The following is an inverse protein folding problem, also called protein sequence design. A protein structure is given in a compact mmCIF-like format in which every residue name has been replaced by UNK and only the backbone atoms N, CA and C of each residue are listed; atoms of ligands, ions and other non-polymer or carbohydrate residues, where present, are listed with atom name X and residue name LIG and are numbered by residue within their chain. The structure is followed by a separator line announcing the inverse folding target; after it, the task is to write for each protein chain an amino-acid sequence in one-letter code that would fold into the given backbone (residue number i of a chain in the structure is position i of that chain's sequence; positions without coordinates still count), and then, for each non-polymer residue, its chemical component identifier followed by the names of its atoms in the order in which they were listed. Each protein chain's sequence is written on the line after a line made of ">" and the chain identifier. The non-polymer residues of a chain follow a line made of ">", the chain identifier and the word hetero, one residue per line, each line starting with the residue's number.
data_IF_782332806119
#
_entry.id   IF_782332806119
#
_cell.length_a   1.000
_cell.length_b   1.000
_cell.length_c   1.000
_cell.angle_alpha   90.00
_cell.angle_beta   90.00
_cell.angle_gamma   90.00
#
_symmetry.space_group_name_H-M   'P 1'
#
loop_
_entity.id
_entity.type
_entity.pdbx_description
1 polymer ?
#
# COMPACT_ATOMS: atom_id res chain seq x y z
N UNK A 1 -79.41 -66.35 24.03
CA UNK A 1 -78.28 -66.04 23.28
C UNK A 1 -76.96 -66.07 24.12
N UNK A 2 -76.04 -66.48 23.23
CA UNK A 2 -74.31 -66.13 23.64
C UNK A 2 -74.48 -64.39 23.73
N UNK A 3 -73.84 -63.62 24.79
CA UNK A 3 -73.24 -62.44 24.78
C UNK A 3 -72.42 -62.08 23.35
N UNK A 4 -72.80 -60.94 23.16
CA UNK A 4 -72.04 -60.16 22.27
C UNK A 4 -70.44 -59.48 22.67
N UNK A 5 -69.12 -60.75 21.78
CA UNK A 5 -68.05 -60.94 22.57
C UNK A 5 -67.21 -58.90 22.25
N UNK A 6 -67.22 -58.44 22.94
CA UNK A 6 -66.46 -57.17 23.13
C UNK A 6 -67.09 -56.02 22.29
N UNK A 7 -67.16 -54.79 22.27
CA UNK A 7 -67.79 -53.78 22.09
C UNK A 7 -65.96 -53.26 21.28
N UNK A 8 -66.28 -52.80 19.97
CA UNK A 8 -64.88 -52.55 19.19
C UNK A 8 -63.80 -51.17 19.93
N UNK A 9 -62.84 -51.63 20.30
CA UNK A 9 -62.29 -50.74 20.31
C UNK A 9 -61.67 -49.72 19.74
N UNK A 10 -61.87 -48.49 19.87
CA UNK A 10 -61.60 -47.66 19.02
C UNK A 10 -60.28 -46.95 19.77
N UNK A 11 -59.66 -46.61 18.58
CA UNK A 11 -57.96 -46.29 18.39
C UNK A 11 -58.13 -44.71 18.36
N UNK A 12 -58.04 -44.04 19.75
CA UNK A 12 -57.81 -42.47 19.71
C UNK A 12 -56.78 -41.86 19.02
N UNK A 13 -57.44 -40.98 17.76
CA UNK A 13 -56.50 -39.94 16.90
C UNK A 13 -55.51 -39.28 17.71
N UNK A 14 -54.31 -39.94 17.37
CA UNK A 14 -53.16 -39.35 18.35
C UNK A 14 -52.82 -37.70 17.61
N UNK A 15 -53.49 -36.99 17.11
CA UNK A 15 -53.47 -35.91 16.95
C UNK A 15 -54.40 -35.07 16.87
N UNK A 16 -54.01 -33.89 18.05
CA UNK A 16 -55.56 -32.66 17.89
C UNK A 16 -56.40 -32.27 16.87
N UNK A 17 -57.55 -32.53 17.13
CA UNK A 17 -58.33 -31.64 16.17
C UNK A 17 -58.60 -30.45 16.18
N UNK A 18 -58.11 -29.72 16.94
CA UNK A 18 -57.68 -28.48 17.36
C UNK A 18 -55.90 -28.42 16.13
N UNK A 19 -55.34 -29.28 15.54
CA UNK A 19 -54.06 -29.09 14.99
C UNK A 19 -54.68 -28.00 13.76
N UNK A 20 -55.35 -26.77 13.82
CA UNK A 20 -55.52 -25.90 13.04
C UNK A 20 -54.69 -25.23 13.58
N UNK A 21 -53.57 -24.95 12.61
CA UNK A 21 -52.85 -23.85 12.46
C UNK A 21 -53.18 -22.93 12.84
N UNK A 22 -53.36 -21.93 13.71
CA UNK A 22 -53.51 -20.46 13.79
C UNK A 22 -52.92 -19.70 12.25
N UNK A 23 -53.56 -19.08 12.05
CA UNK A 23 -53.44 -18.59 10.60
C UNK A 23 -51.89 -17.98 10.89
N UNK A 24 -51.24 -17.80 10.59
CA UNK A 24 -49.56 -17.08 10.98
C UNK A 24 -49.17 -17.14 9.67
N UNK A 25 -49.18 -15.62 9.07
CA UNK A 25 -48.89 -15.37 7.18
C UNK A 25 -47.38 -16.05 7.17
N UNK A 26 -47.64 -16.81 5.97
CA UNK A 26 -46.40 -17.44 6.11
C UNK A 26 -44.98 -16.93 5.30
N UNK A 27 -43.43 -16.93 5.16
CA UNK A 27 -42.78 -16.21 4.71
C UNK A 27 -43.40 -16.60 3.06
N UNK A 28 -43.71 -17.43 2.27
CA UNK A 28 -44.36 -17.51 1.13
C UNK A 28 -45.31 -16.67 0.76
N UNK A 29 -46.62 -16.06 1.72
CA UNK A 29 -47.58 -14.49 1.47
C UNK A 29 -46.42 -13.91 1.71
N UNK A 30 -45.48 -13.59 2.14
CA UNK A 30 -44.76 -12.19 2.25
C UNK A 30 -43.53 -11.85 1.52
N UNK A 31 -43.42 -12.69 0.75
CA UNK A 31 -42.23 -12.68 -0.11
C UNK A 31 -42.91 -12.66 -1.57
N UNK A 32 -44.51 -12.77 -1.52
CA UNK A 32 -44.93 -13.19 -2.90
C UNK A 32 -44.81 -11.83 -3.78
N UNK A 33 -44.50 -11.32 -5.29
CA UNK A 33 -44.67 -10.05 -5.54
C UNK A 33 -45.87 -9.81 -6.33
N UNK A 34 -46.90 -9.09 -5.76
CA UNK A 34 -47.94 -8.84 -6.77
C UNK A 34 -47.83 -8.16 -7.99
N UNK A 35 -48.22 -8.50 -8.83
CA UNK A 35 -48.20 -7.97 -10.20
C UNK A 35 -48.67 -6.55 -10.23
N UNK A 36 -48.56 -5.37 -10.43
CA UNK A 36 -49.36 -4.11 -10.32
C UNK A 36 -50.08 -4.02 -11.48
N UNK A 37 -51.28 -3.96 -11.28
CA UNK A 37 -52.66 -3.84 -11.39
C UNK A 37 -52.72 -2.13 -12.07
N UNK A 38 -52.10 -1.98 -13.11
CA UNK A 38 -52.32 -0.61 -13.99
C UNK A 38 -53.33 -0.78 -14.67
N UNK A 39 -54.01 0.82 -14.93
CA UNK A 39 -54.96 0.90 -16.46
C UNK A 39 -53.73 0.85 -17.30
N UNK A 40 -54.48 0.68 -18.78
CA UNK A 40 -53.99 0.30 -20.34
C UNK A 40 -53.35 1.74 -20.50
N UNK A 41 -53.26 2.75 -19.82
CA UNK A 41 -52.67 4.17 -20.16
C UNK A 41 -51.29 4.24 -19.36
N UNK A 42 -51.40 3.51 -18.27
CA UNK A 42 -50.22 3.72 -16.90
C UNK A 42 -50.65 5.10 -16.71
N UNK A 43 -51.73 5.77 -16.07
CA UNK A 43 -52.06 6.94 -15.91
C UNK A 43 -51.35 8.18 -16.38
N UNK A 44 -50.79 8.03 -17.56
CA UNK A 44 -49.94 9.23 -18.20
C UNK A 44 -51.40 9.46 -19.71
N UNK A 45 -52.37 10.37 -19.24
CA UNK A 45 -52.94 11.11 -20.01
C UNK A 45 -52.23 11.92 -21.25
N UNK A 46 -52.45 11.48 -22.52
CA UNK A 46 -51.61 12.26 -23.09
C UNK A 46 -52.60 13.43 -24.27
N UNK A 47 -52.54 14.48 -23.85
CA UNK A 47 -53.37 15.46 -24.64
C UNK A 47 -52.78 15.79 -25.69
N UNK A 48 -53.49 15.10 -26.94
CA UNK A 48 -53.25 15.91 -28.12
C UNK A 48 -53.94 16.67 -28.76
N UNK A 49 -54.88 17.44 -27.96
CA UNK A 49 -55.90 18.34 -28.57
C UNK A 49 -54.93 19.69 -28.10
N UNK A 50 -54.41 19.66 -26.71
CA UNK A 50 -53.88 20.51 -25.69
C UNK A 50 -52.12 20.48 -26.01
N UNK A 51 -51.61 20.00 -27.01
CA UNK A 51 -49.99 19.92 -26.74
C UNK A 51 -49.08 21.12 -26.89
N UNK A 52 -49.50 22.00 -26.16
CA UNK A 52 -48.82 23.22 -25.45
C UNK A 52 -48.17 23.16 -24.36
N UNK A 53 -48.07 21.65 -23.53
CA UNK A 53 -46.96 21.92 -22.36
C UNK A 53 -45.92 20.52 -22.80
N UNK A 54 -45.88 20.03 -24.20
CA UNK A 54 -44.61 19.40 -24.45
C UNK A 54 -43.59 20.20 -25.39
N UNK A 55 -43.26 21.10 -24.81
CA UNK A 55 -42.26 21.62 -25.57
C UNK A 55 -40.62 21.11 -25.35
N UNK A 56 -40.03 20.76 -26.65
CA UNK A 56 -38.87 19.53 -26.35
C UNK A 56 -37.99 21.04 -26.23
N UNK A 57 -37.56 20.93 -25.02
CA UNK A 57 -35.92 22.20 -25.21
C UNK A 57 -34.82 21.03 -25.35
N UNK A 58 -34.11 21.55 -26.24
CA UNK A 58 -33.28 20.35 -26.42
C UNK A 58 -31.90 21.04 -25.93
N UNK A 59 -31.96 22.27 -25.27
CA UNK A 59 -31.06 22.70 -24.81
C UNK A 59 -30.53 22.30 -22.93
N UNK A 60 -31.65 21.47 -22.26
CA UNK A 60 -31.72 21.44 -21.04
C UNK A 60 -30.72 20.49 -20.76
N UNK A 61 -29.81 20.37 -19.79
CA UNK A 61 -28.86 18.97 -19.49
C UNK A 61 -29.76 18.11 -18.72
N UNK A 62 -30.30 16.59 -19.06
CA UNK A 62 -30.78 15.59 -18.49
C UNK A 62 -30.76 15.16 -16.98
N UNK A 63 -31.51 15.17 -16.21
CA UNK A 63 -31.30 14.84 -14.84
C UNK A 63 -30.21 13.53 -14.47
N UNK A 64 -29.20 13.46 -13.77
CA UNK A 64 -28.54 12.44 -13.56
C UNK A 64 -29.49 11.31 -13.10
N UNK A 65 -30.77 11.34 -12.50
CA UNK A 65 -32.03 10.40 -12.45
C UNK A 65 -32.32 9.75 -13.83
N UNK A 66 -32.60 10.58 -14.36
CA UNK A 66 -33.49 10.41 -15.62
C UNK A 66 -32.30 9.74 -16.68
N UNK A 67 -30.66 10.35 -16.84
CA UNK A 67 -30.35 9.43 -17.45
C UNK A 67 -29.88 8.08 -17.06
N UNK A 68 -29.92 7.82 -16.01
CA UNK A 68 -29.87 6.33 -15.69
C UNK A 68 -31.00 5.66 -15.90
N UNK A 69 -32.17 6.16 -16.01
CA UNK A 69 -33.59 5.54 -16.69
C UNK A 69 -33.66 5.14 -18.05
N UNK A 70 -33.03 6.02 -18.73
CA UNK A 70 -32.65 6.25 -20.17
C UNK A 70 -31.45 4.79 -20.67
N UNK A 71 -30.57 4.22 -19.93
CA UNK A 71 -29.72 3.10 -19.59
C UNK A 71 -30.06 1.87 -20.04
N UNK A 72 -30.26 1.32 -21.13
CA UNK A 72 -30.41 -0.10 -21.42
C UNK A 72 -29.91 -1.08 -20.65
N UNK A 73 -30.91 -1.57 -19.93
CA UNK A 73 -30.44 -2.88 -18.83
C UNK A 73 -29.40 -3.83 -19.36
N UNK A 74 -29.40 -3.72 -21.16
CA UNK A 74 -28.18 -4.71 -21.81
C UNK A 74 -26.93 -4.21 -21.42
N UNK A 75 -26.82 -2.34 -21.73
CA UNK A 75 -25.77 -1.62 -20.92
C UNK A 75 -25.16 -2.49 -19.46
N UNK A 76 -26.24 -2.44 -19.06
CA UNK A 76 -25.59 -2.86 -17.36
C UNK A 76 -25.40 -4.18 -17.40
N UNK A 77 -25.56 -5.39 -18.43
CA UNK A 77 -25.10 -6.37 -18.62
C UNK A 77 -23.91 -6.76 -19.75
N UNK A 78 -24.28 -6.08 -20.68
CA UNK A 78 -22.83 -5.87 -21.59
C UNK A 78 -21.76 -5.01 -21.11
N UNK A 79 -21.45 -3.59 -20.40
CA UNK A 79 -20.55 -3.53 -19.94
C UNK A 79 -19.97 -3.88 -18.56
N UNK A 80 -21.05 -4.75 -17.87
CA UNK A 80 -20.52 -5.17 -16.46
C UNK A 80 -20.64 -7.22 -16.79
N UNK A 81 -19.57 -7.64 -17.71
CA UNK A 81 -19.33 -8.87 -17.54
C UNK A 81 -17.70 -8.96 -16.43
N UNK A 82 -17.03 -7.72 -16.59
CA UNK A 82 -16.17 -6.55 -15.77
C UNK A 82 -16.65 -6.61 -14.23
N UNK A 83 -17.40 -6.21 -14.05
CA UNK A 83 -18.60 -5.48 -12.97
C UNK A 83 -18.15 -6.58 -11.83
N UNK A 84 -18.59 -7.87 -12.29
CA UNK A 84 -18.08 -8.92 -10.72
C UNK A 84 -16.78 -9.20 -10.42
N UNK A 85 -16.36 -9.51 -11.80
CA UNK A 85 -15.09 -9.88 -12.21
C UNK A 85 -14.05 -9.17 -11.35
N UNK A 86 -13.93 -7.41 -11.32
CA UNK A 86 -12.87 -6.57 -10.92
C UNK A 86 -13.33 -6.71 -9.19
N UNK A 87 -14.10 -7.10 -8.38
CA UNK A 87 -13.91 -7.21 -7.23
C UNK A 87 -13.29 -7.82 -6.17
N UNK A 88 -12.92 -9.02 -6.82
CA UNK A 88 -11.60 -9.61 -6.61
C UNK A 88 -10.13 -9.63 -7.20
N UNK A 89 -10.00 -9.63 -8.30
CA UNK A 89 -8.98 -9.15 -9.41
C UNK A 89 -8.01 -8.20 -8.58
N UNK A 90 -8.50 -7.22 -7.44
CA UNK A 90 -7.69 -6.07 -7.12
C UNK A 90 -7.93 -6.63 -5.38
N UNK A 91 -7.39 -7.67 -4.68
CA UNK A 91 -7.47 -8.05 -3.48
C UNK A 91 -5.99 -8.35 -3.74
N UNK A 92 -5.47 -8.00 -2.71
CA UNK A 92 -3.66 -7.95 -2.56
C UNK A 92 -3.74 -9.35 -1.09
N UNK A 93 -2.98 -10.71 -2.01
CA UNK A 93 -2.81 -11.71 -1.79
C UNK A 93 -1.05 -11.93 -1.33
N UNK A 94 -0.72 -12.42 -0.03
CA UNK A 94 0.47 -12.46 0.36
C UNK A 94 1.27 -12.93 -0.73
N UNK A 95 0.86 -14.54 -1.20
CA UNK A 95 2.08 -15.04 -1.98
C UNK A 95 1.96 -14.90 -3.58
N UNK A 96 0.64 -13.66 -3.88
CA UNK A 96 0.46 -13.28 -5.16
C UNK A 96 1.49 -12.17 -5.06
N UNK A 97 2.72 -11.83 -6.42
CA UNK A 97 3.51 -10.98 -6.41
C UNK A 97 2.96 -10.25 -7.71
N UNK A 98 3.07 -9.21 -7.88
CA UNK A 98 3.09 -8.54 -9.40
C UNK A 98 3.60 -8.79 -10.25
N UNK A 99 3.53 -9.23 -11.62
CA UNK A 99 4.16 -9.93 -12.68
C UNK A 99 5.16 -8.72 -12.98
N UNK A 100 6.81 -8.70 -13.00
CA UNK A 100 7.72 -8.40 -13.57
C UNK A 100 7.83 -8.36 -15.39
N UNK A 101 8.07 -7.19 -15.68
CA UNK A 101 8.34 -7.21 -17.00
C UNK A 101 9.88 -7.73 -17.46
N UNK A 102 10.35 -8.38 -18.24
CA UNK A 102 11.96 -8.40 -18.55
C UNK A 102 12.83 -7.32 -19.40
N UNK A 103 12.88 -5.89 -18.92
CA UNK A 103 13.30 -4.74 -19.31
C UNK A 103 14.73 -5.16 -20.15
N UNK A 104 14.90 -4.34 -21.22
CA UNK A 104 16.57 -4.12 -21.57
C UNK A 104 17.48 -3.96 -20.21
N UNK A 105 17.38 -3.02 -19.32
CA UNK A 105 17.75 -2.58 -18.58
C UNK A 105 18.19 -2.89 -17.33
N UNK A 106 18.30 -4.19 -16.97
CA UNK A 106 18.17 -5.13 -15.85
C UNK A 106 19.44 -4.47 -14.98
N UNK A 107 19.59 -3.01 -14.44
CA UNK A 107 20.43 -2.76 -13.54
C UNK A 107 21.20 -3.20 -12.78
N UNK A 108 21.00 -4.68 -12.62
CA UNK A 108 21.41 -5.54 -11.54
C UNK A 108 22.55 -6.40 -11.90
N UNK A 109 23.28 -5.93 -13.33
CA UNK A 109 24.41 -6.44 -14.37
C UNK A 109 25.56 -6.37 -13.24
N UNK A 110 25.35 -5.16 -12.48
CA UNK A 110 26.96 -5.54 -11.31
C UNK A 110 27.13 -6.73 -10.76
N UNK A 111 26.25 -7.88 -10.39
CA UNK A 111 26.65 -9.49 -10.08
C UNK A 111 26.90 -10.39 -11.11
N UNK A 112 26.83 -10.09 -12.92
CA UNK A 112 27.12 -10.65 -13.67
C UNK A 112 28.79 -10.64 -14.03
N UNK A 113 29.86 -11.88 -13.76
CA UNK A 113 31.17 -12.02 -14.21
C UNK A 113 31.84 -11.30 -15.27
N UNK A 114 32.69 -10.55 -15.84
CA UNK A 114 32.94 -9.62 -16.65
C UNK A 114 32.97 -10.52 -17.98
N UNK A 115 33.31 -11.28 -17.82
CA UNK A 115 33.07 -12.46 -19.38
C UNK A 115 31.33 -12.68 -19.38
N UNK A 116 30.58 -12.83 -18.88
CA UNK A 116 29.12 -12.94 -18.97
C UNK A 116 28.58 -11.17 -19.72
N UNK A 117 29.50 -10.10 -19.41
CA UNK A 117 28.70 -8.70 -19.76
C UNK A 117 29.70 -8.76 -21.23
N UNK A 118 30.57 -9.44 -21.57
CA UNK A 118 31.42 -9.39 -22.55
C UNK A 118 30.37 -10.16 -23.58
N UNK A 119 29.81 -11.59 -23.19
CA UNK A 119 28.69 -12.60 -24.52
C UNK A 119 27.41 -11.74 -24.19
N UNK A 120 27.48 -10.80 -23.61
CA UNK A 120 25.65 -10.28 -23.80
C UNK A 120 25.33 -8.83 -24.74
N UNK A 121 26.92 -8.70 -25.27
CA UNK A 121 27.36 -7.26 -26.08
C UNK A 121 27.33 -5.94 -25.09
N UNK A 122 26.93 -5.88 -23.71
CA UNK A 122 26.69 -5.23 -23.01
C UNK A 122 28.50 -4.01 -22.42
N UNK A 123 28.84 -4.75 -23.19
CA UNK A 123 30.09 -3.73 -22.28
C UNK A 123 30.85 -3.04 -23.76
N UNK A 124 30.63 -2.46 -24.72
CA UNK A 124 31.73 -1.90 -25.67
C UNK A 124 31.06 -0.67 -25.80
N UNK A 125 30.61 0.00 -25.03
CA UNK A 125 30.31 1.34 -24.97
C UNK A 125 31.06 2.27 -24.03
N UNK A 126 31.21 1.97 -23.05
CA UNK A 126 31.19 2.63 -21.33
C UNK A 126 32.73 1.99 -21.10
N UNK A 127 33.32 1.35 -22.01
CA UNK A 127 34.99 1.46 -21.54
C UNK A 127 35.93 3.05 -22.04
N UNK A 128 35.37 3.86 -21.05
CA UNK A 128 35.86 5.00 -21.37
C UNK A 128 37.31 4.59 -20.86
N UNK A 129 38.25 4.59 -21.58
CA UNK A 129 40.16 4.67 -21.26
C UNK A 129 40.26 5.25 -19.67
N UNK A 130 39.94 4.38 -18.51
CA UNK A 130 40.69 5.13 -17.59
C UNK A 130 42.19 5.70 -17.54
N UNK A 131 42.42 6.82 -18.16
CA UNK A 131 43.30 7.35 -17.71
C UNK A 131 43.70 7.74 -16.54
N UNK A 132 44.98 6.93 -16.47
CA UNK A 132 45.88 6.69 -14.63
C UNK A 132 45.72 7.69 -14.19
N UNK A 133 44.47 8.47 -13.36
CA UNK A 133 44.48 9.99 -13.02
C UNK A 133 45.62 10.40 -11.75
N UNK A 134 46.09 9.71 -11.62
CA UNK A 134 47.12 9.18 -10.41
C UNK A 134 48.83 9.15 -10.57
N UNK A 135 49.25 9.21 -11.84
CA UNK A 135 50.57 8.54 -12.08
C UNK A 135 51.20 9.97 -11.76
N UNK A 136 51.34 10.74 -11.38
CA UNK A 136 52.33 12.05 -11.10
C UNK A 136 51.62 12.83 -10.25
N UNK A 137 52.63 13.81 -9.30
CA UNK A 137 52.38 14.32 -8.20
C UNK A 137 51.30 15.10 -8.37
N UNK A 138 51.33 15.90 -9.30
CA UNK A 138 50.36 17.23 -9.58
C UNK A 138 49.28 16.65 -10.21
N UNK A 139 49.13 15.55 -11.22
CA UNK A 139 48.03 14.75 -11.47
C UNK A 139 47.05 14.64 -9.99
N UNK A 140 47.89 14.28 -8.77
CA UNK A 140 47.13 13.47 -7.88
C UNK A 140 46.38 14.53 -7.03
N UNK A 141 47.04 16.05 -7.39
CA UNK A 141 47.29 16.68 -6.49
C UNK A 141 45.67 17.43 -7.19
N UNK A 142 45.62 17.67 -8.57
CA UNK A 142 44.72 17.96 -9.17
C UNK A 142 43.37 17.02 -9.05
N UNK A 143 43.23 15.72 -8.77
CA UNK A 143 42.69 15.32 -8.73
C UNK A 143 41.74 15.25 -7.22
N UNK A 144 42.81 15.46 -6.27
CA UNK A 144 42.59 15.73 -4.49
C UNK A 144 41.53 17.23 -4.78
N UNK A 145 42.11 18.22 -5.50
CA UNK A 145 41.21 19.63 -6.13
C UNK A 145 39.69 19.33 -6.30
N UNK A 146 39.69 18.27 -7.66
CA UNK A 146 38.65 18.02 -8.40
C UNK A 146 37.61 17.87 -7.11
N UNK A 147 38.24 16.81 -6.45
CA UNK A 147 36.94 15.96 -5.64
C UNK A 147 36.54 17.21 -4.29
N UNK A 148 36.84 17.67 -3.91
CA UNK A 148 36.46 18.91 -3.49
C UNK A 148 35.29 19.87 -3.77
N UNK A 149 35.81 20.12 -5.41
CA UNK A 149 35.08 20.85 -6.32
C UNK A 149 33.89 20.03 -6.67
N UNK A 150 33.73 18.69 -7.06
CA UNK A 150 32.58 17.66 -7.59
C UNK A 150 31.41 17.41 -6.02
N UNK A 151 31.82 17.52 -5.22
CA UNK A 151 30.79 17.51 -3.84
C UNK A 151 29.83 18.20 -4.03
N UNK A 152 30.08 20.04 -4.46
CA UNK A 152 28.86 20.84 -4.77
C UNK A 152 28.27 20.17 -6.36
N UNK A 153 28.73 19.60 -7.17
CA UNK A 153 28.05 19.56 -8.34
C UNK A 153 27.39 17.54 -8.33
N UNK A 154 27.89 16.97 -7.20
CA UNK A 154 27.45 15.64 -7.32
C UNK A 154 26.46 15.84 -6.62
N UNK A 155 25.41 16.69 -6.71
CA UNK A 155 23.70 16.84 -5.53
C UNK A 155 23.23 16.13 -6.75
N UNK A 156 23.01 14.55 -5.95
CA UNK A 156 22.11 14.02 -7.05
C UNK A 156 20.51 14.09 -6.62
N UNK A 157 19.69 14.62 -7.32
CA UNK A 157 18.58 15.48 -7.60
C UNK A 157 17.74 14.08 -8.24
N UNK A 158 17.47 13.08 -7.80
CA UNK A 158 16.79 11.46 -7.86
C UNK A 158 15.11 12.58 -8.21
N UNK A 159 14.34 12.32 -9.44
CA UNK A 159 13.00 13.16 -9.12
C UNK A 159 11.97 12.02 -7.96
N UNK A 160 11.72 12.36 -7.07
CA UNK A 160 10.91 12.37 -5.90
C UNK A 160 11.70 12.18 -4.13
N UNK A 161 12.94 12.45 -4.81
CA UNK A 161 13.50 12.62 -3.43
C UNK A 161 14.48 14.33 -3.14
N UNK A 162 13.81 14.70 -2.31
CA UNK A 162 14.34 15.86 -1.57
C UNK A 162 15.03 15.30 -0.39
N UNK A 163 16.72 16.60 -0.87
CA UNK A 163 17.32 16.70 0.30
C UNK A 163 17.06 17.26 1.58
N UNK A 164 17.23 16.76 2.22
CA UNK A 164 16.64 17.34 3.68
C UNK A 164 17.52 18.07 4.52
N UNK A 165 18.51 17.34 5.05
CA UNK A 165 19.96 18.24 5.47
C UNK A 165 21.29 17.32 4.72
N UNK A 166 22.33 18.88 4.48
CA UNK A 166 23.67 18.47 4.27
C UNK A 166 24.17 18.71 5.35
N UNK A 167 25.55 17.56 5.57
CA UNK A 167 26.15 17.60 6.81
C UNK A 167 27.85 17.62 6.72
N UNK A 168 28.82 18.53 6.91
CA UNK A 168 29.92 18.37 5.95
C UNK A 168 30.65 17.28 6.88
N UNK A 169 31.06 16.58 6.33
CA UNK A 169 32.55 15.73 6.71
C UNK A 169 33.78 16.80 7.30
N UNK A 170 33.63 17.59 7.91
CA UNK A 170 34.88 18.43 8.57
C UNK A 170 35.48 17.57 9.61
N UNK A 171 36.57 17.45 9.99
CA UNK A 171 37.28 17.29 11.29
C UNK A 171 36.87 18.04 12.30
N UNK A 172 36.51 17.45 13.47
CA UNK A 172 35.46 18.10 14.84
C UNK A 172 37.24 18.56 15.65
N UNK A 173 37.10 20.26 15.52
CA UNK A 173 38.04 20.84 15.89
C UNK A 173 37.99 21.62 17.82
N UNK A 174 36.39 21.24 17.60
CA UNK A 174 36.14 21.82 19.19
C UNK A 174 36.22 20.15 19.85
N UNK A 175 35.67 19.32 19.64
CA UNK A 175 35.75 17.83 20.49
C UNK A 175 36.93 17.09 20.82
N UNK A 176 37.79 17.96 19.62
CA UNK A 176 39.19 16.82 20.05
C UNK A 176 40.30 17.50 21.21
N UNK A 177 39.49 18.52 21.92
CA UNK A 177 39.79 19.28 22.91
C UNK A 177 39.78 18.62 24.39
N UNK A 178 38.65 17.69 23.88
CA UNK A 178 37.99 17.39 25.45
C UNK A 178 38.62 15.68 24.89
N UNK A 179 38.90 15.20 26.80
CA UNK A 179 39.30 14.18 26.83
C UNK A 179 38.32 13.25 26.99
N UNK A 180 38.28 12.19 25.38
CA UNK A 180 37.10 11.08 26.22
C UNK A 180 37.85 9.96 26.49
N UNK A 181 36.83 9.09 27.47
CA UNK A 181 37.15 8.20 28.11
C UNK A 181 36.37 7.27 27.57
N UNK A 182 36.97 6.08 27.37
CA UNK A 182 36.37 4.52 26.70
C UNK A 182 35.39 4.18 28.63
N UNK A 183 34.60 3.86 28.51
CA UNK A 183 34.18 3.15 29.46
C UNK A 183 33.27 2.05 29.22
N UNK A 184 33.64 1.07 29.47
CA UNK A 184 32.84 -0.47 29.48
C UNK A 184 31.49 -0.10 30.58
N UNK A 185 30.48 -0.96 30.33
CA UNK A 185 29.28 -0.62 31.32
C UNK A 185 29.01 -2.59 31.12
N UNK A 186 29.14 -3.30 32.05
CA UNK A 186 28.40 -4.90 32.40
C UNK A 186 27.29 -4.90 31.81
N UNK A 187 26.52 -3.69 32.05
CA UNK A 187 24.89 -3.74 31.85
C UNK A 187 24.67 -2.11 31.04
N UNK A 188 23.46 -2.10 30.11
CA UNK A 188 23.36 -0.90 29.32
C UNK A 188 23.00 0.04 29.96
N UNK A 189 23.78 1.26 29.91
CA UNK A 189 24.00 2.92 30.98
C UNK A 189 22.54 3.67 30.45
N UNK A 190 22.31 3.04 29.50
CA UNK A 190 20.98 4.12 29.30
C UNK A 190 19.69 3.65 30.15
N UNK A 191 19.21 4.63 30.87
CA UNK A 191 18.33 5.05 31.87
C UNK A 191 16.96 4.42 31.02
N UNK A 192 15.97 3.91 31.47
CA UNK A 192 15.19 3.26 30.77
C UNK A 192 13.86 4.19 31.20
N UNK A 193 13.98 5.08 32.01
CA UNK A 193 13.27 6.05 32.74
C UNK A 193 13.15 7.37 32.10
N UNK A 194 14.15 7.91 31.48
CA UNK A 194 14.26 9.37 30.49
C UNK A 194 13.30 9.79 29.56
N UNK A 195 12.07 10.30 29.90
CA UNK A 195 11.47 11.27 29.01
C UNK A 195 12.19 11.80 27.44
N UNK A 196 11.56 11.35 26.44
CA UNK A 196 12.21 12.18 25.28
C UNK A 196 13.17 13.34 25.25
N UNK A 197 12.51 14.06 26.05
CA UNK A 197 12.48 15.39 25.98
C UNK A 197 13.45 16.39 27.05
N UNK A 198 14.65 15.45 27.79
CA UNK A 198 15.40 15.79 28.05
C UNK A 198 16.92 15.99 27.21
N UNK A 199 17.74 16.86 26.64
CA UNK A 199 18.66 17.20 25.61
C UNK A 199 19.60 16.68 26.69
N UNK A 200 19.67 14.93 26.39
CA UNK A 200 20.76 14.28 27.09
C UNK A 200 21.33 14.26 25.89
N UNK A 201 22.33 14.71 24.96
CA UNK A 201 23.37 14.64 23.42
C UNK A 201 24.01 13.24 24.04
N UNK A 202 23.48 12.25 23.79
CA UNK A 202 23.99 11.24 23.74
C UNK A 202 24.53 10.89 22.13
N UNK A 203 25.71 11.83 22.28
CA UNK A 203 26.25 11.51 21.09
C UNK A 203 27.00 10.16 20.51
N UNK A 204 26.75 9.38 19.35
CA UNK A 204 26.95 8.18 19.50
C UNK A 204 28.24 8.26 18.65
N UNK A 205 29.31 8.24 18.79
CA UNK A 205 30.80 7.87 17.67
C UNK A 205 30.54 6.54 17.43
N UNK A 206 30.99 6.34 15.95
CA UNK A 206 31.27 5.20 15.71
C UNK A 206 32.92 5.04 15.48
N UNK A 207 33.42 3.96 16.51
CA UNK A 207 34.75 4.10 16.45
C UNK A 207 35.38 3.43 14.82
N UNK A 208 36.18 4.16 14.69
CA UNK A 208 37.08 3.50 13.41
C UNK A 208 37.92 2.51 14.64
N UNK A 209 36.94 1.15 14.29
CA UNK A 209 37.83 -0.15 14.85
C UNK A 209 39.41 -0.38 13.56
N UNK A 210 40.27 -0.22 14.24
CA UNK A 210 41.31 -1.40 13.18
C UNK A 210 40.74 -2.49 12.78
N UNK A 211 40.51 -3.58 11.87
CA UNK A 211 40.44 -4.74 11.35
C UNK A 211 41.04 -5.81 12.73
N UNK A 212 39.75 -5.74 13.47
CA UNK A 212 40.10 -6.68 14.60
C UNK A 212 38.53 -7.13 14.89
N UNK A 213 37.62 -8.16 14.85
CA UNK A 213 36.82 -9.04 15.14
C UNK A 213 36.99 -8.39 16.96
N UNK A 214 34.93 -7.95 17.04
CA UNK A 214 34.36 -8.07 17.73
C UNK A 214 33.40 -7.17 17.94
N UNK A 215 32.21 -7.85 17.93
CA UNK A 215 30.56 -7.02 18.21
C UNK A 215 30.64 -6.38 19.22
N UNK A 216 31.61 -5.86 20.11
CA UNK A 216 30.84 -5.07 21.30
C UNK A 216 31.00 -3.66 21.11
N UNK A 217 29.80 -3.10 20.98
CA UNK A 217 29.43 -1.73 21.56
C UNK A 217 29.63 -1.22 22.62
N UNK A 218 30.62 0.09 22.04
CA UNK A 218 32.22 0.88 23.01
C UNK A 218 30.78 1.83 23.47
N UNK A 219 30.60 2.30 24.23
CA UNK A 219 30.25 3.54 25.11
C UNK A 219 31.36 4.77 25.32
N UNK A 220 31.30 6.08 25.02
CA UNK A 220 31.86 7.00 25.40
C UNK A 220 30.88 7.76 26.19
N UNK A 221 31.51 8.11 27.47
CA UNK A 221 30.59 9.23 28.18
C UNK A 221 31.55 10.45 28.32
N UNK A 222 31.41 11.56 27.78
CA UNK A 222 31.41 13.12 27.91
C UNK A 222 31.05 13.25 29.40
N UNK A 223 32.10 13.99 29.84
CA UNK A 223 31.87 15.01 31.42
C UNK A 223 31.79 16.54 30.71
N UNK A 224 31.01 17.14 30.89
CA UNK A 224 30.68 18.67 30.74
C UNK A 224 31.09 18.79 32.48
N UNK A 225 32.11 19.24 32.60
CA UNK A 225 32.26 20.27 33.24
C UNK A 225 32.20 21.94 33.31
N UNK A 226 31.26 22.42 34.27
CA UNK A 226 31.17 23.72 34.00
C UNK A 226 32.44 24.22 34.71
N UNK A 227 33.20 24.95 33.80
CA UNK A 227 34.41 25.79 34.53
C UNK A 227 33.33 26.77 35.49
N UNK A 228 33.71 26.99 37.19
CA UNK A 228 33.20 28.02 37.88
C UNK A 228 33.85 29.39 37.61
#
# INVERSE_FOLDING_TARGET
>A
MPDVPFETKFVPYPFDLKRYVPYKPTKLETSFKFDQLVEKDLEICFDLVTASGFKNDTSAPLDPVDQRLIEEEDRQLSLHPFTFRSKHHGLVVPWMRRTEYISSDFGNYSRLSAKARIKLGLTAANFQEETPVYRSRESQLQAIGRTFEEVEKARLEKPGLAIIEEMPILPDFEMWKLACAQVIFDVDPTPKDMDPLAEVNVEKFALISDDTQDEDYQYFQRRHFPLF
#
